data_IF_323401914409
#
_entry.id   IF_323401914409
#
_cell.length_a   1.000
_cell.length_b   1.000
_cell.length_c   1.000
_cell.angle_alpha   90.00
_cell.angle_beta   90.00
_cell.angle_gamma   90.00
#
_symmetry.space_group_name_H-M   'P 1'
#
loop_
_entity.id
_entity.type
_entity.pdbx_description
1 polymer ?
#
# COMPACT_ATOMS: atom_id res chain seq x y z
N UNK A 1 -23.22 -1.04 9.60
CA UNK A 1 -22.42 -0.39 10.90
C UNK A 1 -20.94 -0.74 10.20
N UNK A 2 -20.21 0.47 9.97
CA UNK A 2 -19.14 0.51 9.44
C UNK A 2 -18.11 0.18 10.34
N UNK A 3 -17.94 -1.31 10.32
CA UNK A 3 -17.34 -1.80 11.07
C UNK A 3 -15.84 -2.14 11.31
N UNK A 4 -15.63 -1.30 10.00
CA UNK A 4 -13.81 -1.36 9.63
C UNK A 4 -13.54 0.06 10.27
N UNK A 5 -13.74 0.98 10.32
CA UNK A 5 -13.73 2.28 10.54
C UNK A 5 -12.82 2.66 11.91
N UNK A 6 -12.68 1.65 13.38
CA UNK A 6 -12.22 1.78 14.27
C UNK A 6 -10.54 1.10 14.38
N UNK A 7 -10.59 -0.23 12.88
CA UNK A 7 -9.54 -0.30 12.74
C UNK A 7 -8.39 0.31 12.03
N UNK A 8 -9.49 1.45 11.17
CA UNK A 8 -8.53 2.05 9.99
C UNK A 8 -8.17 3.43 10.67
N UNK A 9 -9.13 3.67 11.97
CA UNK A 9 -8.58 4.77 12.75
C UNK A 9 -7.24 4.75 13.69
N UNK A 10 -7.54 3.01 14.50
CA UNK A 10 -6.43 3.05 14.88
C UNK A 10 -5.17 2.97 14.23
N UNK A 11 -5.40 2.59 13.26
CA UNK A 11 -3.84 1.94 11.99
C UNK A 11 -3.51 3.65 11.73
N UNK A 12 -4.72 4.73 11.24
CA UNK A 12 -3.66 5.69 11.17
C UNK A 12 -2.95 6.41 12.19
N UNK A 13 -3.42 6.29 13.56
CA UNK A 13 -3.48 6.89 14.63
C UNK A 13 -1.88 6.18 15.09
N UNK A 14 -1.65 4.87 14.87
CA UNK A 14 -0.33 4.08 14.94
C UNK A 14 0.42 4.98 13.83
N UNK A 15 0.24 5.16 12.55
CA UNK A 15 0.96 5.76 11.44
C UNK A 15 1.89 7.29 12.17
N UNK A 16 0.97 7.39 13.42
CA UNK A 16 1.34 9.02 13.92
C UNK A 16 0.44 10.25 13.15
N UNK A 17 -0.98 9.41 12.48
CA UNK A 17 -1.89 10.86 12.01
C UNK A 17 -3.07 10.91 13.21
N UNK A 18 -2.73 12.39 13.22
CA UNK A 18 -4.02 12.69 13.72
C UNK A 18 -5.52 12.79 13.32
N UNK A 19 -6.48 11.70 13.37
CA UNK A 19 -7.76 11.61 12.54
C UNK A 19 -9.00 11.33 13.90
N UNK A 20 -9.80 12.32 13.25
CA UNK A 20 -11.03 12.05 14.36
C UNK A 20 -12.09 11.12 14.04
N UNK A 21 -12.26 10.61 12.39
CA UNK A 21 -13.30 10.31 11.66
C UNK A 21 -12.09 9.85 10.86
N UNK A 22 -12.68 8.27 10.04
CA UNK A 22 -12.39 7.31 8.86
C UNK A 22 -13.50 7.17 7.68
N UNK A 23 -14.22 8.09 8.15
CA UNK A 23 -15.77 7.42 7.05
C UNK A 23 -15.65 7.87 5.44
N UNK A 24 -14.54 8.67 5.11
CA UNK A 24 -13.94 9.02 3.93
C UNK A 24 -13.51 7.72 2.96
N UNK A 25 -14.33 7.36 1.88
CA UNK A 25 -13.74 6.17 1.36
C UNK A 25 -12.66 5.92 0.81
N UNK A 26 -11.90 7.32 0.67
CA UNK A 26 -10.17 7.67 0.44
C UNK A 26 -9.73 7.88 1.80
N UNK A 27 -8.46 7.21 2.24
CA UNK A 27 -7.39 8.18 3.08
C UNK A 27 -6.08 8.16 2.46
N UNK A 28 -5.25 9.34 2.62
CA UNK A 28 -4.40 10.00 2.05
C UNK A 28 -3.68 10.22 3.07
N UNK A 29 -2.21 9.59 3.20
CA UNK A 29 -0.67 9.61 4.04
C UNK A 29 0.02 9.89 3.57
N UNK A 30 0.81 11.14 3.13
CA UNK A 30 2.30 11.79 2.65
C UNK A 30 3.49 11.01 3.45
N UNK A 31 4.10 10.62 3.21
CA UNK A 31 5.10 10.20 3.85
C UNK A 31 6.32 10.86 3.15
N UNK A 32 7.33 11.34 3.66
CA UNK A 32 8.82 12.13 3.21
C UNK A 32 9.26 11.00 2.78
N UNK A 33 9.50 9.84 2.48
CA UNK A 33 10.70 9.13 2.35
C UNK A 33 9.67 7.81 1.37
N UNK A 34 8.85 7.42 1.56
CA UNK A 34 8.06 6.44 1.16
C UNK A 34 7.01 7.12 0.13
N UNK A 35 6.67 8.05 -0.16
CA UNK A 35 5.81 8.46 -1.07
C UNK A 35 4.24 8.66 -0.46
N UNK A 36 3.16 8.04 -1.40
CA UNK A 36 1.97 8.40 -0.94
C UNK A 36 1.16 6.76 -0.46
N UNK A 37 0.89 6.58 0.84
CA UNK A 37 -0.27 5.75 1.37
C UNK A 37 -1.76 6.04 0.89
N UNK A 38 -2.54 5.28 0.17
CA UNK A 38 -3.76 5.42 -0.06
C UNK A 38 -4.62 4.18 0.48
N UNK A 39 -5.56 4.01 0.98
CA UNK A 39 -6.37 3.54 1.24
C UNK A 39 -7.68 3.80 0.93
N UNK A 40 -8.03 2.99 -0.01
CA UNK A 40 -9.05 3.04 -0.79
C UNK A 40 -10.40 1.92 -0.27
N UNK A 41 -11.85 2.27 0.20
CA UNK A 41 -12.85 1.60 0.04
C UNK A 41 -13.82 1.82 -1.31
N UNK A 42 -13.94 0.45 -1.99
CA UNK A 42 -14.73 0.61 -2.95
C UNK A 42 -15.04 -0.95 -3.18
N UNK A 43 -16.02 -1.19 -3.55
CA UNK A 43 -16.82 -2.58 -4.00
C UNK A 43 -16.71 -3.97 -2.91
N UNK A 44 -16.78 -3.57 -1.71
CA UNK A 44 -16.27 -4.44 -0.75
C UNK A 44 -15.39 -4.95 -0.50
N UNK A 45 -14.13 -4.01 -0.93
CA UNK A 45 -12.81 -4.25 -0.86
C UNK A 45 -11.64 -3.42 -0.27
N UNK A 46 -10.88 -3.56 0.36
CA UNK A 46 -10.21 -2.50 0.86
C UNK A 46 -8.77 -2.91 0.17
N UNK A 47 -8.51 -1.47 -0.48
CA UNK A 47 -7.34 -1.62 -1.36
C UNK A 47 -6.15 -0.70 -0.65
N UNK A 48 -4.82 -0.99 0.03
CA UNK A 48 -3.65 -0.12 -0.01
C UNK A 48 -2.93 -0.02 -0.96
N UNK A 49 -2.37 1.38 -1.33
CA UNK A 49 -1.52 1.59 -2.53
C UNK A 49 -0.60 2.81 -2.04
N UNK A 50 0.79 2.35 -1.91
CA UNK A 50 2.15 3.38 -1.88
C UNK A 50 2.20 3.50 -3.40
N UNK A 51 2.13 4.31 -3.49
CA UNK A 51 2.49 5.25 -4.66
C UNK A 51 4.24 6.46 -4.52
N UNK A 52 5.13 5.67 -4.96
CA UNK A 52 6.24 6.59 -4.85
C UNK A 52 7.21 7.48 -6.66
N UNK A 53 7.32 8.27 -6.41
CA UNK A 53 7.79 9.22 -7.88
C UNK A 53 9.69 8.35 -7.75
N UNK A 54 10.07 7.93 -8.93
CA UNK A 54 11.32 7.46 -9.14
C UNK A 54 12.39 8.02 -10.06
N UNK A 55 13.27 8.51 -9.60
CA UNK A 55 14.36 9.08 -10.60
C UNK A 55 14.43 8.18 -12.04
N UNK A 56 14.62 9.12 -13.08
CA UNK A 56 14.15 8.51 -14.60
C UNK A 56 15.23 7.43 -14.87
N UNK A 57 16.58 7.48 -13.95
CA UNK A 57 17.79 7.00 -14.63
C UNK A 57 17.51 5.26 -13.50
N UNK A 58 16.34 5.27 -12.63
CA UNK A 58 16.17 4.07 -11.95
C UNK A 58 14.93 3.14 -12.42
N UNK A 59 13.84 3.81 -13.07
CA UNK A 59 12.80 3.71 -13.73
C UNK A 59 12.67 1.95 -14.17
N UNK A 60 13.10 2.01 -15.42
CA UNK A 60 13.66 0.51 -15.86
C UNK A 60 13.63 -0.87 -14.85
N UNK A 61 14.76 -0.55 -14.16
CA UNK A 61 15.70 -1.51 -13.02
C UNK A 61 14.29 -1.50 -12.15
N UNK A 62 13.74 -0.40 -11.45
CA UNK A 62 12.79 -0.53 -10.40
C UNK A 62 11.77 -0.76 -10.96
N UNK A 63 11.08 -1.17 -12.15
CA UNK A 63 9.91 -2.04 -12.53
C UNK A 63 10.43 -3.25 -12.71
N UNK A 64 11.58 -3.86 -13.72
CA UNK A 64 11.69 -5.15 -13.78
C UNK A 64 12.00 -5.59 -11.95
N UNK A 65 12.49 -5.21 -10.72
CA UNK A 65 12.43 -5.68 -9.59
C UNK A 65 10.53 -5.34 -8.94
N UNK A 66 10.00 -4.42 -9.23
CA UNK A 66 8.91 -4.64 -8.89
C UNK A 66 8.19 -5.90 -9.41
N UNK A 67 8.27 -6.11 -10.68
CA UNK A 67 7.53 -7.27 -11.09
C UNK A 67 8.06 -8.37 -10.87
N UNK A 68 9.25 -8.71 -10.44
CA UNK A 68 9.84 -9.76 -9.61
C UNK A 68 9.60 -10.01 -8.39
N UNK A 69 9.46 -9.19 -7.79
CA UNK A 69 9.14 -9.60 -6.76
C UNK A 69 7.79 -9.50 -5.92
N UNK A 70 6.87 -9.10 -6.80
CA UNK A 70 5.41 -9.25 -7.12
C UNK A 70 4.90 -10.53 -7.88
N UNK A 71 5.59 -10.89 -8.44
CA UNK A 71 5.42 -12.31 -9.39
C UNK A 71 5.04 -13.20 -8.28
N UNK A 72 4.32 -14.00 -8.09
CA UNK A 72 4.32 -15.40 -7.43
C UNK A 72 3.93 -16.43 -7.90
N UNK A 73 5.06 -17.25 -8.07
CA UNK A 73 4.89 -18.55 -8.59
C UNK A 73 4.34 -19.51 -7.50
N UNK A 74 4.98 -18.89 -5.73
CA UNK A 74 4.86 -19.72 -4.90
C UNK A 74 4.37 -18.67 -3.74
N UNK A 75 3.37 -17.83 -3.86
CA UNK A 75 3.81 -16.54 -3.70
C UNK A 75 3.51 -15.95 -2.14
N UNK A 76 3.87 -14.99 -1.80
CA UNK A 76 3.89 -14.57 -0.35
C UNK A 76 2.25 -14.13 0.11
N UNK A 77 2.09 -14.12 1.24
CA UNK A 77 1.16 -14.69 2.95
C UNK A 77 0.02 -13.51 2.18
N UNK A 78 0.62 -12.34 1.36
CA UNK A 78 -0.46 -11.57 0.65
C UNK A 78 -0.12 -11.63 -1.03
N UNK A 79 -1.64 -11.09 -1.64
CA UNK A 79 -1.53 -11.08 -2.95
C UNK A 79 -0.84 -9.60 -3.45
N UNK A 80 0.35 -9.02 -3.27
CA UNK A 80 1.02 -7.81 -3.88
C UNK A 80 1.03 -8.40 -5.22
N UNK A 81 0.72 -6.55 -5.24
CA UNK A 81 0.49 -6.26 -6.79
C UNK A 81 1.50 -5.33 -7.10
N UNK A 82 2.16 -4.83 -8.52
CA UNK A 82 3.03 -3.57 -9.30
C UNK A 82 1.98 -3.20 -10.49
N UNK A 83 2.35 -1.79 -10.29
CA UNK A 83 1.80 -0.98 -11.35
C UNK A 83 2.89 0.59 -11.52
N UNK A 84 2.64 1.09 -12.77
CA UNK A 84 2.99 2.10 -12.86
C UNK A 84 2.36 3.05 -14.04
N UNK A 85 1.97 4.71 -13.02
CA UNK A 85 1.18 5.95 -13.23
C UNK A 85 1.90 6.81 -13.52
N UNK A 86 1.57 6.98 -14.74
CA UNK A 86 2.57 8.51 -15.67
C UNK A 86 3.64 8.07 -16.22
N UNK A 87 4.99 8.54 -16.01
CA UNK A 87 6.10 8.54 -16.73
C UNK A 87 7.24 7.63 -15.40
N UNK A 88 6.92 8.09 -14.27
CA UNK A 88 7.90 7.99 -12.98
C UNK A 88 7.48 7.63 -11.76
N UNK A 89 5.71 7.33 -12.14
CA UNK A 89 5.22 7.06 -10.62
C UNK A 89 5.57 5.87 -10.19
N UNK A 90 5.84 4.63 -9.37
CA UNK A 90 5.77 3.14 -9.10
C UNK A 90 4.21 3.10 -8.06
N UNK A 91 4.08 2.22 -8.59
CA UNK A 91 2.70 1.45 -7.89
C UNK A 91 3.01 -0.03 -7.31
N UNK A 92 3.03 0.14 -5.66
CA UNK A 92 2.68 -1.12 -5.03
C UNK A 92 1.60 -1.35 -4.34
N UNK A 93 0.64 -2.33 -4.45
CA UNK A 93 -0.76 -2.38 -4.07
C UNK A 93 -1.30 -3.62 -3.37
N UNK A 94 -2.19 -3.77 -2.85
CA UNK A 94 -2.83 -5.06 -2.60
C UNK A 94 -4.48 -4.76 -1.92
N UNK A 95 -5.04 -5.69 -2.48
CA UNK A 95 -6.85 -5.72 -2.37
C UNK A 95 -6.96 -6.82 -1.26
N UNK A 96 -7.84 -6.62 -0.42
CA UNK A 96 -8.01 -7.35 0.95
C UNK A 96 -9.56 -7.28 0.78
N UNK A 97 -10.17 -8.19 1.39
CA UNK A 97 -11.36 -8.60 1.13
C UNK A 97 -12.12 -7.52 2.73
N UNK A 98 -12.38 -6.80 2.91
CA UNK A 98 -13.42 -5.83 3.95
C UNK A 98 -13.91 -6.48 4.39
N UNK A 99 -14.10 -7.81 4.48
CA UNK A 99 -14.44 -8.64 5.86
C UNK A 99 -14.49 -9.38 6.64
N UNK A 100 -12.66 -9.28 6.32
CA UNK A 100 -11.55 -9.82 7.20
C UNK A 100 -10.87 -8.89 7.69
N UNK A 101 -10.76 -7.49 7.11
CA UNK A 101 -9.68 -6.65 7.79
C UNK A 101 -9.84 -6.76 9.65
N UNK A 102 -8.44 -7.16 9.68
CA UNK A 102 -8.35 -6.51 11.34
C UNK A 102 -7.09 -5.72 11.17
N UNK A 103 -6.85 -4.85 12.03
CA UNK A 103 -6.51 -3.97 12.83
C UNK A 103 -4.36 -4.70 12.05
N UNK A 104 -4.32 -6.08 12.70
CA UNK A 104 -2.76 -6.59 12.50
C UNK A 104 -2.61 -6.61 10.91
N UNK A 105 -3.37 -7.16 9.95
CA UNK A 105 -3.54 -7.98 8.61
C UNK A 105 -3.67 -6.09 8.15
N UNK A 106 -3.90 -4.75 8.82
CA UNK A 106 -3.61 -3.90 7.70
C UNK A 106 -1.59 -3.57 7.93
N UNK A 107 -1.38 -3.86 9.47
CA UNK A 107 -0.10 -3.61 9.23
C UNK A 107 0.78 -4.39 8.67
N UNK A 108 0.23 -5.63 8.82
CA UNK A 108 1.21 -6.57 7.92
C UNK A 108 0.96 -6.49 6.01
N UNK A 109 -0.13 -5.94 5.87
CA UNK A 109 0.11 -5.12 4.43
C UNK A 109 0.91 -4.25 4.22
N UNK A 110 0.69 -3.32 4.95
CA UNK A 110 1.97 -2.01 4.94
C UNK A 110 2.58 -2.23 5.41
N UNK A 111 3.24 -2.64 6.03
CA UNK A 111 4.64 -3.51 6.47
C UNK A 111 5.32 -4.34 4.88
N UNK A 112 4.52 -4.93 4.47
CA UNK A 112 4.85 -5.98 3.59
C UNK A 112 4.90 -5.10 2.08
N UNK A 113 4.44 -4.09 1.69
CA UNK A 113 4.28 -3.07 0.91
C UNK A 113 5.40 -2.29 0.86
N UNK A 114 5.94 -1.65 2.45
CA UNK A 114 6.98 -0.71 2.36
C UNK A 114 8.36 -1.74 2.22
N UNK A 115 8.58 -3.49 2.78
CA UNK A 115 9.07 -4.25 2.53
C UNK A 115 9.74 -4.14 0.85
N UNK A 116 8.81 -4.38 -0.15
CA UNK A 116 9.04 -4.61 -1.46
C UNK A 116 9.23 -3.25 -2.06
N UNK A 117 9.00 -1.95 -1.64
CA UNK A 117 9.32 -0.79 -1.73
C UNK A 117 10.86 -0.90 -2.13
N UNK A 118 11.69 -1.24 -0.44
CA UNK A 118 12.65 -1.14 0.09
C UNK A 118 13.71 -2.05 -0.85
N UNK A 119 13.08 -3.03 -1.18
CA UNK A 119 14.02 -4.35 -1.85
C UNK A 119 14.10 -3.91 -3.35
N UNK A 120 12.75 -2.99 -4.29
CA UNK A 120 12.57 -2.62 -5.24
C UNK A 120 13.78 -1.37 -5.67
N UNK A 121 14.13 -0.51 -4.64
CA UNK A 121 15.00 0.45 -4.46
C UNK A 121 16.20 0.09 -3.99
N UNK A 122 16.37 -0.56 -3.62
CA UNK A 122 18.16 -1.20 -3.05
C UNK A 122 19.07 -1.10 -4.48
N UNK A 123 19.89 -0.68 -4.44
CA UNK A 123 21.20 -0.84 -5.45
C UNK A 123 21.78 -2.07 -5.61
#
# INVERSE_FOLDING_TARGET
MNWIEPQLLQFCQDLGMEMSDASSPLIQIDFEYSGTLQIERYGGALTLWLGREIPWHQGKEAMVKAMLLTFSGQGPELPLRCGWLGEDRLLLFVTLDERHITLPLLHQAFRSLLRVQREVLAS
#
